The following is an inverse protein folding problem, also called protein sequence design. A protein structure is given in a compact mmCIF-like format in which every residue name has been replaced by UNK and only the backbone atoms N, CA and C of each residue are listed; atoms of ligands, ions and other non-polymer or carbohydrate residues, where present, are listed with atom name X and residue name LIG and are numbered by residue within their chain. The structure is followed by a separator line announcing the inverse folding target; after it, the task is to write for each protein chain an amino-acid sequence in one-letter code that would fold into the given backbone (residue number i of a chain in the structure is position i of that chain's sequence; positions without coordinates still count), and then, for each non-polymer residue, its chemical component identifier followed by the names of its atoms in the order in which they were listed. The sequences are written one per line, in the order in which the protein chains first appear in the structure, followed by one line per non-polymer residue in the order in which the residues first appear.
data_IF_638481368302
#
_entry.id   IF_638481368302
#
_cell.length_a   1.000
_cell.length_b   1.000
_cell.length_c   1.000
_cell.angle_alpha   90.00
_cell.angle_beta   90.00
_cell.angle_gamma   90.00
#
_symmetry.space_group_name_H-M   'P 1'
#
loop_
_entity.id
_entity.type
_entity.pdbx_description
1 polymer ?
#
# COMPACT_ATOMS: atom_id res chain seq x y z
N UNK A 1 28.16 -6.83 0.84
CA UNK A 1 27.80 -5.30 0.85
C UNK A 1 26.35 -5.72 0.77
N UNK A 2 25.48 -4.83 1.73
CA UNK A 2 24.21 -5.41 1.79
C UNK A 2 23.53 -4.97 0.70
N UNK A 3 22.13 -5.68 0.22
CA UNK A 3 21.49 -5.44 -0.62
C UNK A 3 20.74 -4.28 -0.44
N UNK A 4 21.24 -2.98 -0.04
CA UNK A 4 20.03 -1.93 0.78
C UNK A 4 19.27 -1.44 -0.90
N UNK A 5 19.26 -1.91 -2.11
CA UNK A 5 18.99 -1.22 -3.12
C UNK A 5 17.46 -1.82 -3.00
N UNK A 6 17.13 -3.16 -2.95
CA UNK A 6 15.88 -3.96 -3.18
C UNK A 6 15.18 -4.12 -1.72
N UNK A 7 15.96 -3.83 -0.59
CA UNK A 7 15.27 -3.88 0.61
C UNK A 7 14.60 -2.33 0.56
N UNK A 8 15.36 -1.35 0.40
CA UNK A 8 14.82 -0.21 0.69
C UNK A 8 13.46 0.27 0.09
N UNK A 9 14.02 0.00 -1.57
CA UNK A 9 13.25 0.31 -2.01
C UNK A 9 11.56 -0.90 -1.85
N UNK A 10 11.59 -2.11 -1.76
CA UNK A 10 10.54 -2.51 -1.18
C UNK A 10 9.98 -1.42 0.18
N UNK A 11 10.37 -1.05 0.83
CA UNK A 11 9.76 -0.09 2.22
C UNK A 11 9.34 0.89 1.65
N UNK A 12 10.11 2.11 1.00
CA UNK A 12 9.47 2.83 0.16
C UNK A 12 8.18 2.68 -0.73
N UNK A 13 8.30 1.90 -1.35
CA UNK A 13 6.37 1.37 -1.93
C UNK A 13 5.81 0.69 -0.70
N UNK A 14 6.38 -0.09 0.10
CA UNK A 14 5.13 -0.53 1.32
C UNK A 14 4.81 0.73 2.53
N UNK A 15 5.46 1.43 2.68
CA UNK A 15 5.58 2.29 3.38
C UNK A 15 5.43 3.71 3.45
N UNK A 16 6.24 4.12 2.58
CA UNK A 16 6.44 5.50 2.33
C UNK A 16 5.13 6.36 1.60
N UNK A 17 5.30 5.70 0.18
CA UNK A 17 3.86 5.98 -0.48
C UNK A 17 3.16 5.83 -0.18
N UNK A 18 1.93 4.94 0.16
CA UNK A 18 0.61 4.80 0.24
C UNK A 18 0.28 5.77 1.28
N UNK A 19 1.04 5.87 2.42
CA UNK A 19 1.13 6.88 3.23
C UNK A 19 1.05 8.43 3.06
N UNK A 20 2.14 8.97 2.03
CA UNK A 20 1.95 9.78 1.80
C UNK A 20 0.63 10.42 0.63
N UNK A 21 0.44 9.35 -0.21
CA UNK A 21 -1.42 9.31 -1.17
C UNK A 21 -2.09 9.54 0.33
N UNK A 22 -2.22 8.52 1.10
CA UNK A 22 -3.31 8.84 2.55
C UNK A 22 -3.53 10.37 2.53
N UNK A 23 -2.36 10.86 3.21
CA UNK A 23 -2.30 12.25 3.81
C UNK A 23 -2.70 13.23 2.65
N UNK A 24 -2.04 12.90 1.29
CA UNK A 24 -2.56 13.53 0.23
C UNK A 24 -3.79 13.85 -0.06
N UNK A 25 -5.06 12.25 0.12
CA UNK A 25 -5.86 12.56 0.12
C UNK A 25 -6.85 13.26 1.02
N UNK A 26 -6.43 13.43 2.45
CA UNK A 26 -6.85 13.29 3.51
C UNK A 26 -6.95 15.03 3.55
N UNK A 27 -5.83 15.62 2.82
CA UNK A 27 -5.45 17.39 2.52
C UNK A 27 -6.91 18.02 1.91
N UNK A 28 -8.31 16.91 1.24
CA UNK A 28 -8.40 17.38 0.70
C UNK A 28 -9.94 17.85 1.80
N UNK A 29 -9.95 17.47 2.64
CA UNK A 29 -11.29 17.14 3.71
C UNK A 29 -10.91 17.90 5.09
N UNK A 30 -8.71 17.70 5.25
CA UNK A 30 -8.63 18.41 6.69
C UNK A 30 -7.72 19.99 6.20
N UNK A 31 -8.24 20.69 6.15
CA UNK A 31 -8.01 22.11 5.80
C UNK A 31 -6.31 22.20 6.45
N UNK A 32 -5.61 22.13 7.74
CA UNK A 32 -4.74 21.89 8.32
C UNK A 32 -3.84 21.17 7.75
N UNK A 33 -3.96 20.00 7.18
CA UNK A 33 -3.24 19.14 6.36
C UNK A 33 -3.13 19.81 4.83
N UNK A 34 -4.17 20.43 4.36
CA UNK A 34 -3.94 20.81 3.09
C UNK A 34 -2.82 22.46 3.36
N UNK A 35 -2.97 23.25 3.69
CA UNK A 35 -1.87 24.46 4.79
C UNK A 35 -0.70 23.84 4.56
N UNK A 36 -0.02 22.58 4.99
CA UNK A 36 1.14 21.48 5.55
C UNK A 36 1.55 21.20 3.88
N UNK A 37 0.45 20.74 3.28
CA UNK A 37 1.26 20.43 1.73
C UNK A 37 1.05 21.91 0.87
N UNK A 38 0.57 22.57 1.11
CA UNK A 38 0.71 23.66 0.05
C UNK A 38 2.22 24.61 0.80
N UNK A 39 2.64 24.61 1.50
CA UNK A 39 3.96 24.95 2.08
C UNK A 39 5.05 23.99 1.84
N UNK A 40 4.90 22.51 2.02
CA UNK A 40 5.58 21.54 1.33
C UNK A 40 6.07 21.97 -0.33
N UNK A 41 4.82 22.00 -0.87
CA UNK A 41 5.04 21.74 -2.08
C UNK A 41 5.65 22.99 -3.20
N UNK A 42 5.43 24.15 -2.05
CA UNK A 42 5.77 25.51 -2.38
C UNK A 42 7.53 25.80 -2.34
N UNK A 43 8.64 24.91 -2.26
CA UNK A 43 9.74 24.75 -1.92
C UNK A 43 10.21 25.49 -0.69
N UNK A 44 9.53 26.35 0.29
CA UNK A 44 9.72 26.84 0.91
C UNK A 44 9.89 25.68 2.33
N UNK A 45 9.95 24.65 2.15
CA UNK A 45 10.43 23.38 2.78
C UNK A 45 11.82 23.35 3.40
N UNK A 46 11.72 23.71 5.10
CA UNK A 46 13.19 23.33 5.72
C UNK A 46 13.17 21.53 5.24
N UNK A 47 14.21 21.30 5.74
CA UNK A 47 14.82 19.94 6.20
C UNK A 47 13.54 19.08 7.30
N UNK A 48 13.27 19.95 8.02
CA UNK A 48 12.23 19.75 9.14
C UNK A 48 11.30 19.17 8.77
N UNK A 49 10.50 20.02 7.76
CA UNK A 49 9.45 19.74 7.51
C UNK A 49 9.51 18.78 6.60
N UNK A 50 10.05 18.18 5.47
CA UNK A 50 10.47 17.15 5.14
C UNK A 50 10.40 15.96 5.65
N UNK A 51 11.21 15.88 6.59
CA UNK A 51 11.79 14.82 7.50
C UNK A 51 10.42 14.37 8.19
N UNK A 52 9.72 15.74 8.54
CA UNK A 52 7.80 15.28 9.60
C UNK A 52 6.81 14.39 8.74
N UNK A 53 7.04 15.44 7.14
CA UNK A 53 5.94 14.46 6.24
C UNK A 53 6.77 13.03 5.37
N UNK A 54 7.87 12.70 6.23
CA UNK A 54 8.22 11.56 5.61
C UNK A 54 7.47 10.62 6.58
N UNK A 55 7.56 10.92 7.87
CA UNK A 55 7.20 10.12 9.28
C UNK A 55 5.88 9.84 9.33
N UNK A 56 5.46 11.07 8.96
CA UNK A 56 3.54 11.50 8.80
C UNK A 56 3.14 10.59 7.92
N UNK A 57 4.18 10.32 6.89
CA UNK A 57 3.44 9.03 5.76
C UNK A 57 3.40 7.89 6.30
N UNK A 58 4.55 7.21 7.45
CA UNK A 58 4.98 5.87 7.65
C UNK A 58 3.95 5.45 8.75
N UNK A 59 3.96 6.95 9.41
CA UNK A 59 2.55 6.29 10.17
C UNK A 59 1.16 6.41 9.77
N UNK A 60 1.06 6.97 8.36
CA UNK A 60 -0.28 7.20 8.25
C UNK A 60 -0.33 5.60 7.66
N UNK A 61 0.83 5.36 7.05
CA UNK A 61 0.44 3.85 6.21
C UNK A 61 0.18 2.89 7.17
N UNK A 62 1.00 2.99 8.36
CA UNK A 62 0.91 1.89 9.48
C UNK A 62 -0.87 1.56 9.85
N UNK A 63 -1.17 2.79 9.67
CA UNK A 63 -3.07 2.89 9.60
C UNK A 63 -3.56 1.90 8.75
N UNK A 64 -3.15 2.37 7.48
CA UNK A 64 -3.42 2.33 6.52
C UNK A 64 -3.39 0.43 6.50
N UNK A 65 -2.03 0.12 6.58
CA UNK A 65 -1.77 -1.29 6.81
C UNK A 65 -2.43 -2.39 7.62
N UNK A 66 -3.11 -1.75 8.45
CA UNK A 66 -4.28 -2.35 9.67
C UNK A 66 -5.74 -2.56 8.99
N UNK A 67 -5.82 -1.96 7.84
CA UNK A 67 -7.55 -1.75 7.25
C UNK A 67 -6.99 -2.16 6.12
N UNK A 68 -6.00 -1.95 5.39
CA UNK A 68 -5.52 -3.59 4.87
C UNK A 68 -5.77 -5.02 4.72
N UNK A 69 -4.80 -5.18 5.97
CA UNK A 69 -5.24 -6.76 6.59
C UNK A 69 -6.49 -7.24 6.82
N UNK A 70 -7.47 -6.07 7.64
CA UNK A 70 -8.74 -6.42 7.57
C UNK A 70 -9.34 -6.81 6.20
N UNK A 71 -9.46 -5.92 5.23
CA UNK A 71 -10.05 -5.94 4.04
C UNK A 71 -9.56 -7.30 3.53
N UNK A 72 -8.33 -7.71 3.09
CA UNK A 72 -6.97 -8.55 2.21
C UNK A 72 -7.51 -10.61 3.13
N UNK A 73 -6.68 -10.14 4.33
CA UNK A 73 -6.60 -11.19 5.18
C UNK A 73 -7.75 -11.91 5.86
N UNK A 74 -8.21 -11.04 6.45
CA UNK A 74 -10.16 -11.65 6.62
C UNK A 74 -10.97 -11.99 5.95
N UNK A 75 -11.03 -11.11 4.93
CA UNK A 75 -12.32 -10.88 3.98
C UNK A 75 -11.47 -11.90 2.95
N UNK A 76 -10.93 -11.06 1.75
CA UNK A 76 -10.80 -11.50 0.02
C UNK A 76 -10.11 -12.77 0.14
N UNK A 77 -8.96 -12.91 0.81
CA UNK A 77 -8.01 -13.42 0.98
C UNK A 77 -8.06 -14.73 2.11
N UNK A 78 -9.04 -14.71 3.17
CA UNK A 78 -9.09 -15.52 4.11
C UNK A 78 -8.83 -16.86 4.07
N UNK A 79 -8.84 -17.37 2.99
CA UNK A 79 -8.70 -19.50 2.43
C UNK A 79 -6.97 -19.57 2.53
N UNK A 80 -6.22 -18.06 2.07
CA UNK A 80 -4.70 -18.41 1.86
C UNK A 80 -4.08 -17.57 3.22
N UNK A 81 -4.04 -18.65 3.86
CA UNK A 81 -3.32 -18.10 5.65
C UNK A 81 -2.01 -19.07 5.36
N UNK A 82 -1.11 -18.21 5.96
CA UNK A 82 0.34 -19.55 6.23
C UNK A 82 -0.02 -20.07 7.65
N UNK A 83 -0.06 -21.32 8.01
CA UNK A 83 -0.44 -21.41 9.68
C UNK A 83 0.89 -22.24 10.40
N UNK A 84 0.50 -21.85 11.45
CA UNK A 84 1.74 -22.09 12.53
C UNK A 84 2.92 -23.09 11.92
N UNK A 85 1.99 -24.36 11.65
CA UNK A 85 2.84 -25.94 11.04
C UNK A 85 3.62 -25.56 10.88
N UNK A 86 3.76 -24.02 9.08
CA UNK A 86 4.21 -24.44 8.34
C UNK A 86 5.86 -23.22 8.42
N UNK A 87 5.84 -22.62 9.75
CA UNK A 87 6.74 -21.99 10.22
C UNK A 87 7.98 -23.00 10.85
N UNK A 88 7.50 -24.40 11.27
CA UNK A 88 7.93 -25.47 12.12
C UNK A 88 8.92 -25.63 11.24
N UNK A 89 9.13 -25.73 9.97
CA UNK A 89 10.71 -26.25 8.85
C UNK A 89 12.02 -24.83 8.98
N UNK A 90 11.40 -23.76 9.35
CA UNK A 90 12.35 -22.34 8.84
C UNK A 90 13.34 -22.27 9.49
N UNK A 91 13.84 -23.31 10.57
CA UNK A 91 15.31 -23.30 10.73
C UNK A 91 16.44 -23.25 10.21
N UNK A 92 16.38 -23.80 8.64
CA UNK A 92 17.73 -24.02 7.67
C UNK A 92 17.76 -22.53 6.92
N UNK A 93 19.03 -22.47 6.88
CA UNK A 93 19.23 -20.89 6.93
C UNK A 93 19.46 -20.46 5.10
N UNK A 94 19.19 -21.41 4.26
CA UNK A 94 18.44 -21.77 2.85
C UNK A 94 17.19 -21.57 2.85
N UNK A 95 16.63 -22.20 3.67
CA UNK A 95 14.86 -22.13 3.63
C UNK A 95 14.55 -20.42 4.20
N UNK A 96 15.22 -19.91 5.13
CA UNK A 96 15.30 -18.57 5.99
C UNK A 96 14.99 -17.53 4.81
N UNK A 97 16.65 -17.71 3.90
CA UNK A 97 17.41 -16.73 3.06
C UNK A 97 16.17 -16.47 1.73
N UNK A 98 15.32 -18.08 1.21
CA UNK A 98 14.27 -18.16 0.33
C UNK A 98 12.89 -17.17 0.35
N UNK A 99 13.04 -17.50 2.15
CA UNK A 99 11.58 -16.82 2.68
C UNK A 99 11.39 -15.43 2.90
N UNK A 100 12.75 -14.95 2.88
CA UNK A 100 12.96 -13.71 2.91
C UNK A 100 12.75 -12.98 1.33
N UNK A 101 13.30 -13.49 0.47
CA UNK A 101 13.55 -13.54 -0.94
C UNK A 101 11.38 -13.57 -1.45
N UNK A 102 11.05 -14.41 -1.32
CA UNK A 102 9.28 -14.39 -1.27
C UNK A 102 8.82 -13.07 -0.71
N UNK A 103 8.88 -12.75 0.93
CA UNK A 103 8.09 -11.23 1.21
C UNK A 103 9.10 -10.37 0.47
N UNK A 104 9.74 -10.07 0.14
CA UNK A 104 10.85 -9.12 -0.62
C UNK A 104 10.18 -8.81 -1.97
N UNK A 105 9.72 -9.95 -2.95
CA UNK A 105 9.53 -9.90 -4.32
C UNK A 105 7.80 -9.87 -4.52
N UNK A 106 6.96 -10.32 -3.40
CA UNK A 106 5.46 -10.57 -3.46
C UNK A 106 5.10 -9.65 -2.31
N UNK A 107 5.37 -9.89 -1.11
CA UNK A 107 4.49 -9.55 -0.39
C UNK A 107 4.97 -8.15 -0.30
N UNK A 108 5.66 -7.31 0.27
CA UNK A 108 5.99 -5.96 -0.42
C UNK A 108 5.02 -4.94 -1.80
N UNK A 109 4.55 -5.87 -2.64
CA UNK A 109 4.31 -5.15 -3.62
C UNK A 109 2.33 -5.77 -3.33
N UNK A 110 2.00 -6.62 -2.59
CA UNK A 110 0.84 -6.62 -1.75
C UNK A 110 0.61 -5.50 -0.75
N UNK A 111 1.49 -4.82 0.20
CA UNK A 111 1.66 -3.86 1.02
C UNK A 111 1.49 -2.91 0.35
N UNK A 112 2.08 -2.37 -0.70
CA UNK A 112 1.76 -1.19 -1.76
C UNK A 112 0.25 -1.44 -1.96
N UNK A 113 0.09 -2.28 -3.31
CA UNK A 113 -1.46 -2.17 -4.14
C UNK A 113 -2.40 -2.24 -2.96
N UNK A 114 -2.09 -3.08 -1.82
CA UNK A 114 -3.68 -3.50 -1.14
C UNK A 114 -3.66 -2.00 0.08
N UNK A 115 -2.78 -1.28 0.03
CA UNK A 115 -2.72 -0.39 0.77
C UNK A 115 -3.34 1.04 -0.20
N UNK A 116 -2.97 1.08 -1.38
CA UNK A 116 -3.35 1.75 -2.16
C UNK A 116 -4.96 1.77 -2.43
N UNK A 117 -5.35 0.44 -2.83
CA UNK A 117 -6.72 0.31 -2.33
C UNK A 117 -7.80 1.25 -1.39
N UNK A 118 -6.70 1.47 -0.24
CA UNK A 118 -7.68 2.29 0.36
C UNK A 118 -7.44 3.58 0.50
N UNK A 119 -5.96 4.17 0.39
CA UNK A 119 -6.00 5.36 -0.21
C UNK A 119 -6.41 5.95 -1.41
N UNK A 120 -6.51 5.38 -2.64
CA UNK A 120 -7.01 5.72 -3.85
C UNK A 120 -8.65 6.57 -3.49
N UNK A 121 -8.95 5.55 -3.11
CA UNK A 121 -11.03 6.09 -2.31
C UNK A 121 -10.72 7.18 -1.89
N UNK A 122 -10.13 7.62 -0.63
CA UNK A 122 -10.26 9.15 0.17
C UNK A 122 -9.55 9.84 -0.92
N UNK A 123 -8.52 9.90 -1.68
CA UNK A 123 -8.29 10.69 -2.82
C UNK A 123 -8.90 11.29 -3.32
N UNK A 124 -9.57 9.88 -4.28
CA UNK A 124 -10.72 10.48 -5.61
C UNK A 124 -11.70 10.82 -5.03
N UNK A 125 -12.52 10.67 -3.75
CA UNK A 125 -13.33 11.31 -3.32
C UNK A 125 -13.43 12.79 -2.80
N UNK A 126 -12.20 13.33 -2.44
CA UNK A 126 -11.95 14.18 -1.79
C UNK A 126 -11.56 15.31 -3.44
N UNK A 127 -11.07 14.66 -4.09
CA UNK A 127 -10.58 15.62 -5.63
C UNK A 127 -11.47 15.51 -6.35
N UNK A 128 -12.66 14.56 -6.32
CA UNK A 128 -13.90 14.86 -7.11
C UNK A 128 -15.05 15.35 -6.31
N UNK A 129 -15.19 15.87 -5.05
CA UNK A 129 -15.47 17.10 -4.57
C UNK A 129 -15.15 18.27 -4.58
N UNK A 130 -13.82 18.69 -5.07
CA UNK A 130 -13.12 19.72 -4.49
C UNK A 130 -13.57 20.23 -6.27
N UNK A 131 -13.25 19.43 -7.09
CA UNK A 131 -13.19 19.52 -8.69
C UNK A 131 -14.52 20.10 -9.18
N UNK A 132 -15.87 19.27 -8.74
CA UNK A 132 -17.75 19.36 -8.61
C UNK A 132 -17.58 18.13 -9.91
N UNK A 133 -16.40 17.65 -10.28
CA UNK A 133 -16.80 16.42 -11.54
C UNK A 133 -17.81 16.00 -11.84
N UNK A 134 -18.72 15.78 -10.57
CA UNK A 134 -20.23 15.10 -11.20
C UNK A 134 -21.45 16.16 -11.09
N UNK A 135 -20.82 17.62 -11.98
CA UNK A 135 -21.65 18.56 -12.18
C UNK A 135 -21.93 18.50 -13.67
N UNK A 136 -21.43 17.60 -14.37
CA UNK A 136 -21.75 17.16 -15.74
C UNK A 136 -21.90 15.55 -15.65
N UNK A 137 -22.90 15.02 -15.76
CA UNK A 137 -23.70 13.77 -15.15
C UNK A 137 -22.60 12.64 -16.13
N UNK A 138 -22.40 13.12 -17.31
CA UNK A 138 -21.44 11.84 -18.18
C UNK A 138 -20.47 12.14 -18.06
N UNK A 139 -19.69 13.30 -17.77
CA UNK A 139 -18.18 13.30 -17.42
C UNK A 139 -17.97 12.68 -16.08
N UNK A 140 -18.85 12.83 -15.50
CA UNK A 140 -19.08 12.26 -13.88
C UNK A 140 -18.66 10.44 -14.18
N UNK A 141 -19.89 10.15 -14.47
CA UNK A 141 -19.67 8.85 -14.72
C UNK A 141 -18.47 8.13 -15.34
N UNK A 142 -18.14 8.94 -16.57
CA UNK A 142 -16.89 8.25 -17.26
C UNK A 142 -16.04 8.59 -15.91
N UNK A 143 -15.21 9.55 -15.34
CA UNK A 143 -14.38 9.36 -14.40
C UNK A 143 -14.35 8.28 -13.21
N UNK A 144 -15.62 8.00 -12.85
CA UNK A 144 -16.16 6.97 -12.08
C UNK A 144 -15.79 5.31 -12.58
N UNK A 145 -16.18 5.85 -13.77
CA UNK A 145 -16.05 4.21 -14.13
C UNK A 145 -14.37 3.97 -14.34
N UNK A 146 -14.02 4.98 -15.25
CA UNK A 146 -12.35 4.86 -15.17
C UNK A 146 -11.86 4.57 -13.42
N UNK A 147 -12.09 5.06 -12.87
CA UNK A 147 -11.52 5.20 -11.52
C UNK A 147 -11.55 3.67 -10.82
N UNK A 148 -13.10 3.32 -10.90
CA UNK A 148 -13.47 2.11 -10.34
C UNK A 148 -12.64 0.74 -11.28
N UNK A 149 -12.25 0.75 -12.49
CA UNK A 149 -12.35 0.12 -13.46
C UNK A 149 -10.21 -0.20 -12.98
N UNK A 150 -9.90 0.69 -12.32
CA UNK A 150 -8.33 1.12 -12.44
C UNK A 150 -8.15 0.57 -10.51
N UNK A 151 -9.27 0.86 -9.61
CA UNK A 151 -9.37 0.15 -8.31
C UNK A 151 -9.44 -0.92 -8.14
N UNK A 152 -10.33 -1.79 -9.12
CA UNK A 152 -10.51 -3.05 -9.33
C UNK A 152 -9.18 -3.84 -9.80
N UNK A 153 -8.59 -3.32 -10.70
CA UNK A 153 -7.31 -3.72 -10.92
C UNK A 153 -6.42 -3.61 -9.77
N UNK A 154 -6.19 -2.35 -9.18
CA UNK A 154 -5.46 -2.51 -7.99
C UNK A 154 -5.62 -3.39 -6.73
N UNK A 155 -6.72 -3.98 -6.41
CA UNK A 155 -7.36 -4.88 -5.80
C UNK A 155 -7.09 -6.10 -6.47
N UNK A 156 -7.36 -6.69 -7.59
CA UNK A 156 -6.96 -7.76 -8.14
C UNK A 156 -5.46 -8.16 -8.11
N UNK A 157 -4.35 -6.90 -8.44
CA UNK A 157 -3.10 -7.00 -7.94
C UNK A 157 -2.60 -7.41 -7.04
N UNK A 158 -3.14 -6.74 -5.74
CA UNK A 158 -2.84 -6.82 -4.16
C UNK A 158 -3.21 -8.44 -3.90
N UNK A 159 -4.75 -9.08 -4.33
CA UNK A 159 -5.10 -10.46 -3.78
C UNK A 159 -4.60 -10.62 -4.86
N UNK A 160 -3.54 -11.13 -5.86
CA UNK A 160 -2.81 -12.17 -6.72
C UNK A 160 -1.68 -12.05 -5.74
N UNK A 161 -1.12 -10.85 -5.39
CA UNK A 161 0.17 -10.64 -5.01
C UNK A 161 0.24 -11.29 -3.67
N UNK A 162 -0.83 -11.21 -2.52
CA UNK A 162 -0.70 -12.20 -1.54
C UNK A 162 -1.13 -14.02 -1.20
N UNK A 163 -1.75 -13.95 -2.84
CA UNK A 163 -1.65 -15.63 -3.05
C UNK A 163 -0.66 -16.02 -3.64
N UNK A 164 0.48 -15.40 -4.35
CA UNK A 164 1.47 -15.89 -4.97
C UNK A 164 2.29 -16.12 -3.91
N UNK A 165 2.51 -14.52 -2.85
CA UNK A 165 3.24 -15.18 -1.78
C UNK A 165 3.19 -16.28 -1.07
N UNK A 166 1.83 -16.25 -0.92
CA UNK A 166 1.42 -17.53 0.43
C UNK A 166 1.99 -18.81 -0.44
N UNK A 167 1.38 -18.94 -1.66
CA UNK A 167 1.97 -20.08 -2.60
C UNK A 167 3.29 -20.44 -2.04
N UNK A 168 4.19 -19.57 -2.74
CA UNK A 168 5.70 -19.30 -3.21
C UNK A 168 6.23 -20.02 -1.72
N UNK A 169 5.60 -19.35 -0.54
CA UNK A 169 6.08 -19.39 0.81
C UNK A 169 6.00 -20.67 1.54
N UNK A 170 4.83 -21.51 1.10
CA UNK A 170 4.73 -22.62 1.46
C UNK A 170 5.25 -23.60 0.51
N UNK A 171 5.98 -23.16 -0.50
CA UNK A 171 7.09 -24.35 -1.53
C UNK A 171 8.00 -24.74 -0.98
N UNK A 172 8.79 -23.35 -0.27
CA UNK A 172 10.27 -23.35 0.18
C UNK A 172 9.86 -23.94 1.62
N UNK A 173 8.94 -23.71 2.18
CA UNK A 173 8.85 -24.25 3.49
C UNK A 173 8.28 -25.88 3.67
N UNK A 174 7.84 -26.53 2.47
CA UNK A 174 7.93 -27.79 2.43
C UNK A 174 9.16 -28.41 1.47
N UNK A 175 9.67 -27.49 1.30
CA UNK A 175 11.43 -28.37 0.30
C UNK A 175 10.88 -28.80 -1.15
N UNK A 176 9.86 -28.56 -1.74
CA UNK A 176 9.67 -28.81 -2.99
C UNK A 176 9.73 -28.00 -4.18
#
# INVERSE_FOLDING_TARGET
MMDITSTSFGLLIAYLLPGLVTLFGLSYWLPDLRRLFETFLNGESNLGLFLLMALASIAASLQVTLVRWALFELFICRRNALTPDDFKTLGEEGKFTAFRGAVDEHYRYHQFWGSMVIALPVLFGGWAWRSRVFSHLWSGLLVLFIFLVLEALTALGAARAYINYVNRARTIMKGV
#
